data_IF_080324856044
#
_entry.id   IF_080324856044
#
_cell.length_a   1.000
_cell.length_b   1.000
_cell.length_c   1.000
_cell.angle_alpha   90.00
_cell.angle_beta   90.00
_cell.angle_gamma   90.00
#
_symmetry.space_group_name_H-M   'P 1'
#
loop_
_entity.id
_entity.type
_entity.pdbx_description
1 polymer ?
#
# COMPACT_ATOMS: atom_id res chain seq x y z
N UNK A 1 -2.51 -17.64 -14.77
CA UNK A 1 -2.86 -16.53 -15.48
C UNK A 1 -3.75 -16.27 -16.12
N UNK A 2 -4.96 -14.38 -15.94
CA UNK A 2 -5.50 -14.81 -16.83
C UNK A 2 -5.29 -14.51 -18.32
N UNK A 3 -3.79 -14.16 -18.85
CA UNK A 3 -3.30 -13.59 -19.76
C UNK A 3 -1.73 -14.11 -19.31
N UNK A 4 -1.11 -14.69 -20.16
CA UNK A 4 0.66 -15.01 -20.26
C UNK A 4 1.50 -13.84 -20.41
N UNK A 5 0.86 -12.58 -19.67
CA UNK A 5 1.94 -11.49 -19.46
C UNK A 5 3.12 -11.78 -18.73
N UNK A 6 4.31 -11.32 -19.02
CA UNK A 6 6.15 -11.41 -18.62
C UNK A 6 6.77 -9.91 -18.16
N UNK A 7 7.30 -9.80 -17.59
CA UNK A 7 8.21 -8.37 -17.03
C UNK A 7 8.75 -8.01 -18.86
N UNK A 8 9.09 -9.12 -19.89
CA UNK A 8 9.80 -8.75 -20.63
C UNK A 8 9.35 -8.98 -22.33
N UNK A 9 8.00 -9.35 -22.20
CA UNK A 9 6.94 -9.14 -23.00
C UNK A 9 6.55 -7.77 -23.52
N UNK A 10 7.14 -7.40 -25.55
CA UNK A 10 6.68 -6.41 -25.61
C UNK A 10 5.12 -5.55 -25.40
N UNK A 11 5.09 -4.38 -25.45
CA UNK A 11 3.87 -3.62 -25.36
C UNK A 11 3.04 -4.36 -26.69
N UNK A 12 3.31 -4.42 -27.91
CA UNK A 12 2.69 -4.79 -29.28
C UNK A 12 2.23 -6.17 -29.17
N UNK A 13 2.94 -6.94 -28.35
CA UNK A 13 2.42 -8.26 -27.83
C UNK A 13 1.03 -8.39 -26.69
N UNK A 14 1.37 -7.85 -25.47
CA UNK A 14 0.16 -7.51 -24.74
C UNK A 14 -0.75 -6.94 -25.04
N UNK A 15 -0.84 -5.70 -25.90
CA UNK A 15 -2.38 -5.26 -26.50
C UNK A 15 -2.69 -5.95 -27.58
N UNK A 16 -2.23 -6.98 -28.24
CA UNK A 16 -2.75 -7.68 -29.02
C UNK A 16 -3.11 -9.19 -28.27
N UNK A 17 -2.54 -9.47 -27.49
CA UNK A 17 -3.10 -11.10 -26.29
C UNK A 17 -4.89 -9.90 -25.79
N UNK A 18 -4.50 -8.90 -25.33
CA UNK A 18 -6.26 -7.89 -25.04
C UNK A 18 -6.93 -7.81 -26.28
N UNK A 19 -6.38 -8.26 -27.10
CA UNK A 19 -6.96 -7.72 -28.62
C UNK A 19 -8.20 -9.34 -28.49
N UNK A 20 -7.30 -9.84 -29.08
CA UNK A 20 -7.37 -11.64 -29.85
C UNK A 20 -8.55 -12.68 -28.90
N UNK A 21 -7.12 -12.68 -27.39
CA UNK A 21 -7.13 -13.56 -26.61
C UNK A 21 -8.61 -13.84 -25.72
N UNK A 22 -9.27 -14.38 -25.42
CA UNK A 22 -10.74 -14.53 -24.11
C UNK A 22 -10.13 -15.02 -23.20
N UNK A 23 -10.24 -14.53 -22.04
CA UNK A 23 -10.12 -15.39 -20.72
C UNK A 23 -10.88 -16.91 -20.41
N UNK A 24 -9.88 -18.00 -20.44
CA UNK A 24 -10.29 -19.13 -19.99
C UNK A 24 -11.28 -18.94 -18.82
N UNK A 25 -12.48 -19.65 -18.54
CA UNK A 25 -13.25 -19.94 -16.92
C UNK A 25 -13.32 -21.33 -17.43
N UNK A 26 -12.89 -21.89 -16.38
CA UNK A 26 -13.40 -23.13 -15.71
C UNK A 26 -14.64 -23.80 -15.78
N UNK A 27 -15.27 -24.96 -16.33
CA UNK A 27 -16.55 -25.25 -16.18
C UNK A 27 -16.87 -25.62 -14.61
N UNK A 28 -15.62 -25.82 -14.08
CA UNK A 28 -16.03 -25.79 -12.42
C UNK A 28 -16.27 -24.75 -11.49
N UNK A 29 -16.29 -23.66 -12.08
CA UNK A 29 -16.57 -22.49 -11.23
C UNK A 29 -17.90 -22.13 -11.38
N UNK A 30 -18.49 -21.24 -10.39
CA UNK A 30 -20.11 -21.45 -10.03
C UNK A 30 -20.25 -20.26 -11.74
N UNK A 31 -21.42 -20.50 -11.78
CA UNK A 31 -21.85 -18.92 -12.95
C UNK A 31 -21.87 -17.42 -12.46
N UNK A 32 -22.60 -17.24 -11.28
CA UNK A 32 -21.92 -16.14 -10.30
C UNK A 32 -20.40 -15.77 -10.25
N UNK A 33 -19.44 -16.44 -9.37
CA UNK A 33 -18.31 -16.30 -9.53
C UNK A 33 -17.54 -15.61 -11.59
N UNK A 34 -18.23 -16.82 -12.10
CA UNK A 34 -17.74 -16.12 -13.67
C UNK A 34 -18.23 -15.12 -14.41
N UNK A 35 -19.29 -14.67 -13.78
CA UNK A 35 -20.09 -13.53 -14.25
C UNK A 35 -19.14 -12.20 -13.35
N UNK A 36 -18.98 -12.25 -12.29
CA UNK A 36 -18.28 -11.20 -11.40
C UNK A 36 -16.54 -11.11 -12.42
N UNK A 37 -16.09 -11.96 -12.18
CA UNK A 37 -14.60 -12.01 -12.69
C UNK A 37 -14.96 -11.21 -14.11
N UNK A 38 -15.86 -12.05 -14.81
CA UNK A 38 -15.98 -10.86 -16.27
C UNK A 38 -16.23 -9.83 -16.48
N UNK A 39 -17.12 -9.03 -15.37
CA UNK A 39 -17.09 -7.54 -14.94
C UNK A 39 -15.76 -6.93 -14.38
N UNK A 40 -15.04 -7.32 -14.09
CA UNK A 40 -13.52 -6.62 -13.00
C UNK A 40 -12.43 -7.19 -14.23
N UNK A 41 -12.79 -8.06 -15.35
CA UNK A 41 -11.78 -8.21 -16.26
C UNK A 41 -12.17 -7.35 -17.71
N UNK A 42 -13.59 -6.87 -17.81
CA UNK A 42 -14.11 -6.45 -18.78
C UNK A 42 -12.81 -5.40 -19.12
N UNK A 43 -11.87 -5.55 -20.25
CA UNK A 43 -11.46 -4.76 -21.13
C UNK A 43 -11.38 -2.75 -20.81
N UNK A 44 -12.91 -2.84 -21.45
CA UNK A 44 -13.26 -1.07 -21.34
C UNK A 44 -13.08 -0.94 -19.75
N UNK A 45 -12.26 0.18 -19.59
CA UNK A 45 -12.31 0.95 -18.11
C UNK A 45 -13.84 1.34 -17.85
N UNK A 46 -14.46 2.23 -19.10
CA UNK A 46 -16.22 2.59 -18.47
C UNK A 46 -17.16 1.42 -17.93
N UNK A 47 -16.65 0.32 -18.40
CA UNK A 47 -17.58 -0.56 -18.43
C UNK A 47 -17.40 -1.92 -17.43
N UNK A 48 -15.75 -1.43 -16.88
CA UNK A 48 -15.41 -2.59 -16.36
C UNK A 48 -15.79 -1.80 -14.37
N UNK A 49 -16.18 -3.23 -13.96
CA UNK A 49 -16.49 -2.98 -12.33
C UNK A 49 -15.28 -2.04 -11.67
N UNK A 50 -15.53 -0.84 -11.17
CA UNK A 50 -14.79 0.14 -10.42
C UNK A 50 -14.64 0.57 -9.55
N UNK A 51 -16.38 0.51 -8.73
CA UNK A 51 -16.15 0.75 -7.29
C UNK A 51 -16.79 -0.42 -6.23
N UNK A 52 -16.56 0.05 -5.23
CA UNK A 52 -17.21 -0.51 -3.95
C UNK A 52 -18.90 -0.98 -3.94
N UNK A 53 -19.54 0.01 -4.43
CA UNK A 53 -21.06 0.12 -4.77
C UNK A 53 -21.34 -0.93 -5.64
N UNK A 54 -20.54 -0.98 -6.79
CA UNK A 54 -20.87 -2.09 -8.04
C UNK A 54 -20.22 -3.54 -7.65
N UNK A 55 -19.51 -3.77 -6.47
CA UNK A 55 -19.15 -4.80 -6.45
C UNK A 55 -20.24 -5.16 -5.16
N UNK A 56 -20.70 -4.70 -4.41
CA UNK A 56 -21.64 -4.69 -3.42
C UNK A 56 -23.16 -5.09 -3.93
N UNK A 57 -23.13 -4.22 -5.47
CA UNK A 57 -24.85 -4.56 -5.98
C UNK A 57 -24.23 -5.64 -7.15
N UNK A 58 -23.09 -6.52 -6.90
CA UNK A 58 -22.91 -7.72 -7.64
C UNK A 58 -24.04 -8.83 -7.56
N UNK A 59 -24.63 -9.55 -7.96
CA UNK A 59 -25.47 -10.73 -7.42
C UNK A 59 -25.27 -12.03 -6.59
N UNK A 60 -23.52 -12.30 -7.40
CA UNK A 60 -22.71 -13.60 -6.84
C UNK A 60 -22.22 -12.81 -5.07
N UNK A 61 -22.29 -11.61 -4.79
CA UNK A 61 -21.73 -11.39 -3.59
C UNK A 61 -22.69 -10.62 -2.52
N UNK A 62 -24.60 -10.93 -2.89
CA UNK A 62 -25.83 -10.71 -2.30
C UNK A 62 -25.57 -10.80 -0.87
N UNK A 63 -25.67 -11.90 -0.18
CA UNK A 63 -25.09 -12.63 0.77
C UNK A 63 -23.89 -12.17 1.98
N UNK A 64 -23.40 -10.96 1.35
CA UNK A 64 -22.38 -10.44 1.93
C UNK A 64 -22.71 -9.45 2.83
N UNK A 65 -22.01 -9.64 3.91
CA UNK A 65 -22.13 -9.00 5.19
C UNK A 65 -21.09 -8.16 5.26
N UNK A 66 -21.39 -6.83 4.85
CA UNK A 66 -19.97 -5.86 4.40
C UNK A 66 -19.94 -5.08 5.76
N UNK A 67 -20.43 -5.15 6.30
CA UNK A 67 -20.52 -4.29 7.79
C UNK A 67 -19.34 -5.47 8.77
N UNK A 68 -19.67 -6.72 8.62
CA UNK A 68 -18.79 -7.81 9.00
C UNK A 68 -17.13 -7.90 7.96
N UNK A 69 -17.41 -7.74 7.40
CA UNK A 69 -16.17 -7.76 6.49
C UNK A 69 -15.41 -6.74 7.01
N UNK A 70 -15.82 -5.57 7.15
CA UNK A 70 -14.64 -4.40 7.68
C UNK A 70 -14.96 -4.22 8.72
N UNK A 71 -15.52 -4.94 9.83
CA UNK A 71 -14.93 -5.03 11.14
C UNK A 71 -14.50 -6.57 11.44
N UNK A 72 -13.94 -6.82 10.38
CA UNK A 72 -13.28 -8.28 10.10
C UNK A 72 -13.08 -9.44 10.83
N UNK A 73 -15.31 -9.42 11.26
CA UNK A 73 -15.86 -10.05 12.19
C UNK A 73 -15.51 -11.39 11.18
N UNK A 74 -15.58 -11.80 10.23
CA UNK A 74 -16.26 -13.02 9.09
C UNK A 74 -14.84 -14.01 9.54
N UNK A 75 -15.13 -15.16 9.69
CA UNK A 75 -13.92 -16.21 10.37
C UNK A 75 -13.57 -16.23 8.59
N UNK A 76 -12.65 -16.33 8.12
CA UNK A 76 -11.92 -16.74 7.07
C UNK A 76 -12.05 -18.45 6.97
N UNK A 77 -12.17 -18.99 5.33
CA UNK A 77 -12.33 -20.39 5.28
C UNK A 77 -11.27 -21.23 5.91
N UNK A 78 -10.14 -20.75 5.64
CA UNK A 78 -8.82 -21.22 6.33
C UNK A 78 -7.99 -20.57 7.18
N UNK A 79 -7.48 -20.84 8.13
CA UNK A 79 -6.50 -20.34 8.84
C UNK A 79 -4.85 -21.52 8.75
N UNK A 80 -3.70 -20.33 8.46
CA UNK A 80 -2.14 -21.19 8.02
C UNK A 80 -1.96 -21.37 9.29
N UNK A 81 -1.24 -22.59 9.70
CA UNK A 81 -0.68 -22.87 10.82
C UNK A 81 0.35 -22.12 11.69
N UNK A 82 0.27 -21.51 12.55
CA UNK A 82 0.65 -20.43 13.64
C UNK A 82 2.62 -21.03 13.65
N UNK A 83 2.51 -22.61 13.68
CA UNK A 83 4.16 -22.94 13.94
C UNK A 83 4.98 -23.35 13.08
N UNK A 84 4.73 -22.98 11.50
CA UNK A 84 5.27 -23.01 10.31
C UNK A 84 5.42 -21.80 9.26
N UNK A 85 6.38 -21.44 9.32
CA UNK A 85 7.14 -20.50 7.90
C UNK A 85 6.02 -20.60 6.93
N UNK A 86 5.36 -19.97 6.57
CA UNK A 86 4.68 -19.98 4.94
C UNK A 86 5.65 -19.39 3.53
N UNK A 87 7.02 -18.81 4.07
CA UNK A 87 7.84 -18.59 3.16
C UNK A 87 8.31 -20.04 2.89
N UNK A 88 9.75 -19.58 1.53
CA UNK A 88 11.04 -20.63 1.77
C UNK A 88 11.73 -20.12 3.10
N UNK A 89 11.98 -20.81 3.95
CA UNK A 89 13.42 -19.92 4.31
C UNK A 89 14.27 -19.90 4.01
N UNK A 90 15.38 -20.18 2.66
CA UNK A 90 16.27 -19.33 1.74
C UNK A 90 16.21 -18.46 1.80
N UNK A 91 15.51 -17.29 1.37
CA UNK A 91 15.08 -16.07 1.35
C UNK A 91 14.67 -15.41 2.27
N UNK A 92 14.69 -15.95 3.73
CA UNK A 92 14.85 -14.93 5.03
C UNK A 92 15.96 -15.27 5.22
N UNK A 93 16.99 -15.79 5.12
CA UNK A 93 18.38 -15.70 5.71
C UNK A 93 19.32 -14.51 5.17
N UNK A 94 18.60 -13.32 4.27
CA UNK A 94 19.39 -11.83 4.61
C UNK A 94 18.88 -11.85 5.54
N UNK A 95 18.01 -12.02 6.15
CA UNK A 95 17.31 -10.96 7.93
C UNK A 95 18.19 -11.58 8.55
N UNK A 96 18.27 -13.38 8.71
CA UNK A 96 18.73 -13.74 9.86
C UNK A 96 20.60 -13.76 9.67
N UNK A 97 21.00 -13.49 8.97
CA UNK A 97 22.14 -12.93 8.84
C UNK A 97 22.94 -11.66 8.77
N UNK A 98 21.98 -10.58 8.59
CA UNK A 98 22.23 -9.34 8.79
C UNK A 98 21.89 -8.95 9.85
N UNK A 99 21.35 -9.45 11.49
CA UNK A 99 20.97 -8.88 12.77
C UNK A 99 22.37 -8.82 12.79
N UNK A 100 22.51 -7.68 13.57
CA UNK A 100 24.07 -7.48 13.78
C UNK A 100 23.91 -8.00 15.68
N UNK A 101 23.05 -8.20 16.34
CA UNK A 101 22.90 -9.15 17.50
C UNK A 101 22.31 -10.64 17.12
N UNK A 102 22.96 -11.88 16.79
CA UNK A 102 22.26 -12.56 16.39
C UNK A 102 21.78 -13.41 17.76
N UNK A 103 20.89 -13.92 18.03
CA UNK A 103 19.98 -14.28 19.43
C UNK A 103 21.46 -15.68 19.93
N UNK A 104 22.23 -15.23 20.65
CA UNK A 104 23.35 -16.07 21.92
C UNK A 104 23.85 -17.41 21.30
N UNK A 105 25.07 -17.18 20.69
CA UNK A 105 26.04 -18.02 21.77
C UNK A 105 27.53 -17.90 20.90
N UNK A 106 28.81 -17.41 22.18
CA UNK A 106 29.95 -17.26 22.01
C UNK A 106 30.27 -15.90 21.28
N UNK A 107 30.70 -14.87 22.16
CA UNK A 107 31.43 -13.63 22.74
C UNK A 107 33.04 -13.65 21.97
N UNK A 108 32.68 -13.51 20.69
CA UNK A 108 34.41 -13.29 20.31
C UNK A 108 34.09 -12.41 18.76
N UNK A 109 34.49 -11.12 19.85
CA UNK A 109 34.20 -9.58 19.09
C UNK A 109 35.70 -9.28 18.39
N UNK A 110 35.10 -9.32 16.70
CA UNK A 110 36.28 -8.31 16.40
C UNK A 110 35.64 -7.01 16.78
N UNK A 111 36.77 -6.61 17.44
CA UNK A 111 36.81 -5.07 17.40
C UNK A 111 36.52 -4.12 16.19
N UNK A 112 35.58 -3.38 16.40
CA UNK A 112 35.53 -2.82 15.31
C UNK A 112 36.54 -1.17 15.34
N UNK A 113 37.61 -0.93 14.48
CA UNK A 113 38.54 -0.16 14.45
C UNK A 113 37.32 1.14 14.45
N UNK A 114 37.27 1.93 14.82
CA UNK A 114 36.91 3.32 15.03
C UNK A 114 38.20 4.22 14.25
N UNK A 115 38.13 4.31 13.20
CA UNK A 115 39.17 5.08 11.69
C UNK A 115 38.39 6.39 12.29
N UNK A 116 39.55 6.87 12.65
CA UNK A 116 39.51 8.67 12.96
C UNK A 116 38.79 8.85 11.99
N UNK A 117 38.23 9.65 11.62
CA UNK A 117 37.36 10.46 10.45
C UNK A 117 38.46 11.74 10.40
N UNK A 118 39.16 11.31 9.55
CA UNK A 118 40.47 12.00 8.97
C UNK A 118 40.31 12.88 7.50
N UNK A 119 39.41 14.15 7.27
CA UNK A 119 40.07 14.42 5.79
C UNK A 119 40.02 13.22 4.27
N UNK A 120 38.98 13.70 3.62
CA UNK A 120 38.77 13.69 2.36
C UNK A 120 37.87 14.48 1.61
N UNK A 121 38.33 15.63 2.04
CA UNK A 121 37.23 16.72 0.79
C UNK A 121 38.24 16.84 -0.10
N UNK A 122 37.41 16.58 -1.53
CA UNK A 122 37.63 16.40 -2.97
C UNK A 122 37.32 15.35 -3.80
N UNK A 123 36.21 15.12 -3.92
CA UNK A 123 35.39 14.98 -5.27
C UNK A 123 34.16 15.81 -4.93
N UNK A 124 33.75 16.55 -6.31
CA UNK A 124 32.36 17.41 -6.39
C UNK A 124 31.66 16.47 -6.51
N UNK A 125 31.49 14.93 -6.51
CA UNK A 125 29.81 14.30 -6.78
C UNK A 125 29.66 14.23 -5.31
N UNK A 126 30.33 14.14 -3.82
CA UNK A 126 30.02 14.49 -3.02
C UNK A 126 29.24 15.85 -2.47
N UNK A 127 29.98 16.75 -3.02
CA UNK A 127 29.08 18.43 -2.64
C UNK A 127 27.58 18.21 -3.22
N UNK A 128 27.07 17.73 -4.07
CA UNK A 128 26.09 17.83 -4.35
C UNK A 128 25.28 16.69 -4.33
N UNK A 129 25.92 15.72 -3.81
CA UNK A 129 25.05 14.37 -3.01
C UNK A 129 24.36 15.00 -1.86
N UNK A 130 25.28 15.60 -1.01
CA UNK A 130 25.53 16.26 0.59
C UNK A 130 24.09 17.52 0.12
N UNK A 131 23.99 18.35 -0.38
CA UNK A 131 22.96 19.11 -0.78
C UNK A 131 21.97 18.59 -1.13
N UNK A 132 21.32 17.52 -1.76
CA UNK A 132 20.59 16.52 -2.22
C UNK A 132 19.77 15.81 -1.10
N UNK A 133 20.83 15.31 -0.23
CA UNK A 133 20.27 14.58 1.32
C UNK A 133 19.98 16.19 2.21
N UNK A 134 20.52 16.95 2.01
CA UNK A 134 19.95 18.40 3.00
C UNK A 134 18.98 18.57 2.60
N UNK A 135 18.56 18.74 1.37
CA UNK A 135 17.08 19.26 0.60
C UNK A 135 16.32 18.11 1.28
N UNK A 136 16.27 17.15 0.95
CA UNK A 136 15.50 16.10 1.50
C UNK A 136 15.05 16.52 3.03
N UNK A 137 16.22 16.52 3.82
CA UNK A 137 16.22 16.56 5.34
C UNK A 137 15.19 17.67 5.46
N UNK A 138 15.17 18.88 5.38
CA UNK A 138 14.36 19.97 5.38
C UNK A 138 12.88 19.53 5.14
N UNK A 139 12.60 19.35 3.74
CA UNK A 139 11.39 19.14 2.67
C UNK A 139 10.57 17.81 3.64
N UNK A 140 11.31 16.91 3.79
CA UNK A 140 10.55 15.60 5.00
C UNK A 140 9.80 15.77 6.03
N UNK A 141 8.62 15.69 5.47
CA UNK A 141 7.41 16.39 6.44
C UNK A 141 7.41 14.55 7.25
N UNK A 142 7.67 14.64 8.89
CA UNK A 142 7.51 13.78 9.79
C UNK A 142 5.95 13.49 10.04
N UNK A 143 5.47 12.10 9.27
CA UNK A 143 4.00 12.20 9.46
C UNK A 143 3.95 10.89 11.17
N UNK A 144 2.93 11.20 12.05
CA UNK A 144 3.24 9.93 12.87
C UNK A 144 1.29 10.33 13.63
N UNK A 145 0.82 8.95 12.91
CA UNK A 145 -0.34 8.56 12.88
C UNK A 145 -0.63 8.74 14.67
N UNK A 146 0.03 8.22 15.44
CA UNK A 146 -0.43 7.92 16.88
C UNK A 146 -0.29 9.37 17.55
N UNK A 147 0.07 10.84 17.23
CA UNK A 147 -0.26 11.62 17.43
C UNK A 147 -1.03 12.70 16.91
N UNK A 148 -1.06 12.16 15.80
CA UNK A 148 -2.89 12.64 15.30
C UNK A 148 -4.22 12.12 15.39
N UNK A 149 -3.57 11.35 16.15
CA UNK A 149 -5.27 10.44 16.88
C UNK A 149 -5.29 10.48 18.25
N UNK A 150 -4.14 11.03 18.87
CA UNK A 150 -4.14 12.18 20.07
C UNK A 150 -4.97 13.43 20.30
N UNK A 151 -4.25 14.09 19.02
CA UNK A 151 -4.86 15.64 18.78
C UNK A 151 -6.45 15.53 18.51
N UNK A 152 -6.90 14.85 17.80
CA UNK A 152 -8.32 14.34 17.29
C UNK A 152 -8.95 13.71 18.33
N UNK A 153 -9.18 13.31 19.53
CA UNK A 153 -9.11 12.42 20.89
C UNK A 153 -9.43 13.70 21.53
N UNK A 154 -8.40 14.34 21.43
CA UNK A 154 -8.24 16.03 22.68
C UNK A 154 -9.15 17.05 21.97
N UNK A 155 -9.71 17.48 21.01
CA UNK A 155 -10.12 17.90 20.25
C UNK A 155 -11.55 17.94 20.93
N UNK A 156 -11.90 16.80 20.72
CA UNK A 156 -13.43 15.87 20.72
C UNK A 156 -13.80 16.71 22.46
N UNK A 157 -12.39 16.30 23.25
CA UNK A 157 -12.92 17.07 24.82
C UNK A 157 -13.54 18.19 24.99
N UNK A 158 -12.84 19.14 24.31
CA UNK A 158 -13.10 20.53 25.07
C UNK A 158 -14.69 21.22 24.42
N UNK A 159 -15.42 20.24 23.84
CA UNK A 159 -16.80 20.76 23.45
C UNK A 159 -18.33 19.95 24.37
N UNK A 160 -17.52 19.02 25.22
CA UNK A 160 -18.61 18.08 25.83
C UNK A 160 -18.77 18.86 27.77
N UNK A 161 -18.63 19.73 27.63
CA UNK A 161 -18.60 20.26 28.93
C UNK A 161 -19.55 21.44 28.82
N UNK A 162 -21.06 21.48 28.26
CA UNK A 162 -22.12 22.38 28.27
C UNK A 162 -23.21 22.37 27.23
N UNK A 163 -24.43 20.65 27.97
CA UNK A 163 -25.21 21.18 27.08
C UNK A 163 -25.73 20.46 26.62
N UNK A 164 -27.41 20.21 27.12
CA UNK A 164 -27.74 18.44 26.57
C UNK A 164 -28.81 18.53 25.61
N UNK A 165 -28.85 17.32 25.25
CA UNK A 165 -30.14 17.06 23.98
C UNK A 165 -29.81 17.22 22.42
N UNK A 166 -30.16 16.31 21.74
CA UNK A 166 -30.89 15.82 20.78
C UNK A 166 -30.16 15.71 19.02
N UNK A 167 -29.73 14.62 18.87
CA UNK A 167 -30.06 14.17 17.44
C UNK A 167 -29.12 14.61 16.36
N UNK A 168 -28.83 13.56 15.65
CA UNK A 168 -28.09 13.73 14.28
C UNK A 168 -26.87 13.87 14.60
N UNK A 169 -25.86 13.81 13.26
CA UNK A 169 -26.06 12.76 12.53
C UNK A 169 -24.75 12.26 11.74
N UNK A 170 -24.75 11.29 10.84
CA UNK A 170 -23.34 10.42 10.33
C UNK A 170 -22.33 11.44 10.03
N UNK A 171 -21.11 11.65 10.37
CA UNK A 171 -20.05 11.79 9.60
C UNK A 171 -19.51 10.99 8.54
N UNK A 172 -19.43 11.65 7.50
CA UNK A 172 -18.70 10.94 6.02
C UNK A 172 -17.39 11.32 6.99
N UNK A 173 -16.60 10.41 6.68
CA UNK A 173 -15.46 10.46 6.87
C UNK A 173 -14.70 10.67 5.45
N UNK A 174 -14.62 11.70 4.62
CA UNK A 174 -14.23 11.98 3.35
C UNK A 174 -12.62 11.38 3.57
N UNK A 175 -12.37 10.12 2.56
CA UNK A 175 -10.81 9.97 2.94
C UNK A 175 -10.53 9.77 1.22
N UNK A 176 -9.73 10.76 1.19
CA UNK A 176 -9.24 11.03 -0.35
C UNK A 176 -8.35 12.30 -0.24
N UNK A 177 -8.27 13.23 0.27
CA UNK A 177 -7.14 14.49 0.45
C UNK A 177 -5.68 13.70 0.12
N UNK A 178 -5.49 13.71 -1.02
CA UNK A 178 -3.46 13.54 -0.86
C UNK A 178 -3.38 14.78 -0.36
N UNK A 179 -2.38 14.52 0.86
CA UNK A 179 -1.54 16.34 1.14
C UNK A 179 -0.57 16.93 0.01
N UNK A 180 -0.52 16.11 -0.85
CA UNK A 180 0.53 16.05 -1.45
C UNK A 180 1.21 16.73 -2.80
N UNK A 181 -0.61 17.22 -3.05
CA UNK A 181 -0.88 18.37 -4.20
C UNK A 181 -0.08 20.12 -3.49
N UNK A 182 0.81 19.99 -3.67
CA UNK A 182 1.67 21.22 -3.70
C UNK A 182 0.58 22.51 -4.71
N UNK A 183 0.04 23.58 -3.98
CA UNK A 183 -0.57 24.61 -4.66
C UNK A 183 0.47 25.37 -5.41
N UNK A 184 1.46 25.30 -5.93
CA UNK A 184 2.39 26.12 -6.46
C UNK A 184 1.73 25.73 -8.30
N UNK A 185 0.85 26.59 -8.52
CA UNK A 185 1.05 26.94 -9.80
C UNK A 185 2.86 27.47 -10.50
N UNK A 186 3.63 26.98 -11.33
CA UNK A 186 4.34 27.04 -11.84
C UNK A 186 4.12 27.90 -13.11
N UNK A 187 4.48 29.16 -12.78
CA UNK A 187 3.98 30.78 -13.90
C UNK A 187 4.97 30.69 -13.98
N UNK A 188 5.30 29.86 -15.21
CA UNK A 188 6.82 29.44 -16.48
C UNK A 188 6.22 28.80 -17.26
N UNK A 189 5.51 30.01 -18.54
CA UNK A 189 5.38 28.90 -19.88
C UNK A 189 7.04 28.41 -20.69
N UNK A 190 6.75 27.38 -20.98
CA UNK A 190 7.23 26.85 -22.22
C UNK A 190 6.98 27.13 -23.48
N UNK A 191 7.46 28.32 -23.78
CA UNK A 191 7.37 28.36 -25.74
C UNK A 191 8.26 27.15 -26.28
N UNK A 192 7.72 26.84 -27.64
CA UNK A 192 8.21 25.99 -28.19
C UNK A 192 9.36 27.22 -29.12
#
# INVERSE_FOLDING_TARGET
>A
RPYEIHSATPIDEVLNMFKVERVHYSSTWCKGMVALLKKLLTKDPKSRLSSLGEVQSAPYLADMNWDAVWEKALMPGFVPNKGRLNCDPTFELEEMILESNPLHKKKKRLAKNRSKDGTKDSCPLNGHLQQCLETVRKEFIIFNREKLRKQQGQSGQLLDTEGRAGSQAQGKLQDGCNNNILAHACSRGCSS
#
